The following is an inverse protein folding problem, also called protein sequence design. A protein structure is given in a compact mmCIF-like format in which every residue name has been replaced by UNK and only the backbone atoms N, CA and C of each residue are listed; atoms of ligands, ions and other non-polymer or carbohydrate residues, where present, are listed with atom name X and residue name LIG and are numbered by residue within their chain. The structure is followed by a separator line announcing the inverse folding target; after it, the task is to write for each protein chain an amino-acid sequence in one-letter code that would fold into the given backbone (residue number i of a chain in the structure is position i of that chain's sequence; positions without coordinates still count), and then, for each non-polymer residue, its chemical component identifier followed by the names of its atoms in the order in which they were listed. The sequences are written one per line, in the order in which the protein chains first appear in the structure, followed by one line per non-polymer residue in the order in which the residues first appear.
data_IF_389917351402
#
_entry.id   IF_389917351402
#
_cell.length_a   1.000
_cell.length_b   1.000
_cell.length_c   1.000
_cell.angle_alpha   90.00
_cell.angle_beta   90.00
_cell.angle_gamma   90.00
#
_symmetry.space_group_name_H-M   'P 1'
#
loop_
_entity.id
_entity.type
_entity.pdbx_description
1 polymer ?
#
# COMPACT_ATOMS: atom_id res chain seq x y z
N UNK A 1 -20.97 -20.76 3.70
CA UNK A 1 -20.91 -19.87 5.45
C UNK A 1 -19.94 -19.42 6.15
N UNK A 2 -19.25 -18.27 5.40
CA UNK A 2 -18.10 -17.61 5.18
C UNK A 2 -18.04 -16.59 4.54
N UNK A 3 -16.74 -15.85 5.50
CA UNK A 3 -16.77 -13.58 4.63
C UNK A 3 -15.82 -14.42 3.36
N UNK A 4 -16.74 -13.74 2.35
CA UNK A 4 -16.16 -13.54 1.01
C UNK A 4 -15.58 -12.01 0.48
N UNK A 5 -14.66 -12.18 -0.57
CA UNK A 5 -14.43 -10.72 -1.07
C UNK A 5 -14.85 -10.67 -2.73
N UNK A 6 -15.55 -9.96 -2.94
CA UNK A 6 -15.88 -9.71 -4.41
C UNK A 6 -14.63 -9.50 -5.30
N UNK A 7 -14.74 -10.34 -6.33
CA UNK A 7 -13.98 -10.13 -6.98
C UNK A 7 -14.46 -8.90 -8.56
N UNK A 8 -15.26 -9.51 -8.76
CA UNK A 8 -16.26 -8.82 -10.22
C UNK A 8 -16.69 -7.94 -9.84
N UNK A 9 -16.76 -6.94 -9.19
CA UNK A 9 -17.12 -5.72 -8.66
C UNK A 9 -16.67 -4.91 -7.80
N UNK A 10 -15.49 -5.64 -7.24
CA UNK A 10 -14.54 -4.29 -6.57
C UNK A 10 -13.85 -4.79 -6.81
N UNK A 11 -12.54 -3.70 -5.89
CA UNK A 11 -11.08 -4.01 -5.53
C UNK A 11 -10.93 -4.84 -4.47
N UNK A 12 -10.66 -6.19 -5.02
CA UNK A 12 -10.44 -7.21 -3.89
C UNK A 12 -9.20 -7.44 -3.44
N UNK A 13 -7.86 -6.70 -4.29
CA UNK A 13 -7.01 -6.70 -3.61
C UNK A 13 -6.81 -5.73 -2.67
N UNK A 14 -7.16 -4.61 -2.91
CA UNK A 14 -7.48 -3.72 -1.45
C UNK A 14 -7.94 -4.01 -0.29
N UNK A 15 -9.60 -4.71 -0.71
CA UNK A 15 -10.01 -5.40 0.58
C UNK A 15 -8.96 -6.09 1.02
N UNK A 16 -8.57 -7.40 0.44
CA UNK A 16 -7.53 -8.42 1.16
C UNK A 16 -6.18 -7.18 1.73
N UNK A 17 -5.67 -6.18 1.63
CA UNK A 17 -4.84 -5.25 1.97
C UNK A 17 -5.51 -4.27 3.26
N UNK A 18 -6.71 -4.43 3.11
CA UNK A 18 -6.94 -3.71 4.24
C UNK A 18 -7.69 -4.68 5.86
N UNK A 19 -7.90 -6.00 5.16
CA UNK A 19 -7.99 -6.95 6.25
C UNK A 19 -6.29 -7.34 6.93
N UNK A 20 -5.38 -7.43 5.73
CA UNK A 20 -3.93 -7.29 6.35
C UNK A 20 -3.98 -6.24 7.37
N UNK A 21 -4.15 -4.87 6.91
CA UNK A 21 -4.17 -4.25 8.09
C UNK A 21 -4.83 -4.35 9.36
N UNK A 22 -6.11 -4.85 9.23
CA UNK A 22 -6.44 -4.66 10.43
C UNK A 22 -6.18 -5.95 11.25
N UNK A 23 -6.00 -7.01 10.86
CA UNK A 23 -5.08 -8.28 11.04
C UNK A 23 -2.96 -8.06 11.60
N UNK A 24 -3.15 -6.86 11.40
CA UNK A 24 -1.18 -6.46 11.98
C UNK A 24 -0.29 -7.19 11.18
N UNK A 25 -1.14 -7.92 9.85
CA UNK A 25 0.12 -8.11 8.77
C UNK A 25 0.29 -9.41 9.13
N UNK A 26 -0.62 -10.61 9.71
CA UNK A 26 -0.67 -11.72 9.82
C UNK A 26 -0.60 -12.32 8.64
N UNK A 27 0.52 -13.62 8.90
CA UNK A 27 0.90 -14.22 7.57
C UNK A 27 -0.32 -15.45 7.68
N UNK A 28 -1.12 -15.76 8.75
CA UNK A 28 -2.00 -16.96 8.40
C UNK A 28 -3.55 -16.63 8.02
N UNK A 29 -3.66 -15.02 7.30
CA UNK A 29 -4.27 -14.69 6.94
C UNK A 29 -4.66 -14.93 5.05
N UNK A 30 -5.46 -15.65 4.62
CA UNK A 30 -5.22 -15.83 3.08
C UNK A 30 -6.92 -16.00 2.11
N UNK A 31 -6.58 -16.11 1.19
CA UNK A 31 -7.37 -16.40 0.61
C UNK A 31 -7.86 -17.96 -0.68
N UNK A 32 -8.77 -18.31 -0.80
CA UNK A 32 -8.85 -19.29 -1.74
C UNK A 32 -10.21 -19.24 -2.98
N UNK A 33 -9.90 -19.75 -3.74
CA UNK A 33 -11.02 -19.62 -4.70
C UNK A 33 -12.22 -20.47 -4.82
N UNK A 34 -13.38 -20.16 -4.27
CA UNK A 34 -14.61 -20.54 -4.67
C UNK A 34 -15.08 -21.92 -5.70
N UNK A 35 -15.13 -23.02 -5.97
CA UNK A 35 -15.60 -23.87 -6.74
C UNK A 35 -16.74 -23.38 -7.53
N UNK A 36 -16.89 -23.05 -8.68
CA UNK A 36 -18.44 -22.72 -9.46
C UNK A 36 -18.43 -21.53 -9.12
N UNK A 37 -17.76 -20.25 -8.52
CA UNK A 37 -17.74 -19.24 -8.70
C UNK A 37 -16.30 -17.99 -8.87
N UNK A 38 -16.71 -17.39 -9.76
CA UNK A 38 -15.35 -16.57 -10.13
C UNK A 38 -15.42 -15.08 -10.03
N UNK A 39 -16.55 -14.88 -9.18
CA UNK A 39 -16.91 -13.56 -8.77
C UNK A 39 -16.57 -13.06 -7.09
N UNK A 40 -16.39 -14.33 -6.42
CA UNK A 40 -15.62 -14.09 -5.28
C UNK A 40 -14.58 -15.13 -5.15
N UNK A 41 -13.87 -14.73 -3.58
CA UNK A 41 -12.97 -15.64 -3.15
C UNK A 41 -13.47 -15.53 -1.41
N UNK A 42 -12.92 -16.81 -1.23
CA UNK A 42 -13.18 -17.01 0.59
C UNK A 42 -12.27 -16.29 0.94
N UNK A 43 -12.06 -15.56 2.57
CA UNK A 43 -11.18 -15.30 2.83
C UNK A 43 -11.41 -16.31 3.95
N UNK A 44 -9.61 -16.36 4.24
CA UNK A 44 -9.30 -17.80 5.20
C UNK A 44 -8.43 -17.23 6.58
N UNK A 45 -8.69 -17.43 7.70
CA UNK A 45 -7.79 -16.80 8.61
C UNK A 45 -7.52 -18.16 9.51
N UNK A 46 -6.35 -18.56 9.82
CA UNK A 46 -6.14 -20.02 10.08
C UNK A 46 -5.58 -19.53 11.82
N UNK A 47 -4.66 -19.10 12.03
CA UNK A 47 -4.32 -18.68 13.97
C UNK A 47 -4.43 -16.62 13.46
N UNK A 48 -5.36 -16.62 14.74
CA UNK A 48 -5.69 -15.21 14.77
C UNK A 48 -4.77 -14.70 15.98
N UNK A 49 -4.20 -13.42 15.87
CA UNK A 49 -3.81 -12.73 16.91
C UNK A 49 -4.77 -12.62 17.97
N UNK A 50 -3.93 -12.29 19.21
CA UNK A 50 -4.23 -12.59 20.84
C UNK A 50 -5.14 -11.37 21.06
N UNK A 51 -5.23 -10.61 19.98
CA UNK A 51 -6.14 -8.71 20.03
C UNK A 51 -7.14 -9.25 19.51
N UNK A 52 -8.34 -8.67 20.02
CA UNK A 52 -9.94 -8.24 19.71
C UNK A 52 -10.09 -8.01 18.35
N UNK A 53 -9.24 -7.46 17.33
CA UNK A 53 -9.37 -7.37 16.23
C UNK A 53 -9.12 -8.58 15.36
N UNK A 54 -8.28 -9.05 15.66
CA UNK A 54 -7.86 -10.29 15.39
C UNK A 54 -9.15 -11.48 15.19
N UNK A 55 -9.50 -11.69 16.82
CA UNK A 55 -10.14 -12.51 17.25
C UNK A 55 -11.81 -12.44 16.41
N UNK A 56 -12.16 -11.07 16.37
CA UNK A 56 -13.09 -10.72 15.38
C UNK A 56 -13.53 -11.01 14.27
N UNK A 57 -12.54 -11.03 13.55
CA UNK A 57 -11.88 -10.76 12.11
C UNK A 57 -12.30 -13.14 12.11
N UNK A 58 -11.85 -13.03 12.77
CA UNK A 58 -11.24 -14.96 12.58
C UNK A 58 -12.86 -15.04 12.94
N UNK A 59 -13.45 -14.50 13.92
CA UNK A 59 -15.06 -14.92 13.96
C UNK A 59 -16.23 -14.67 13.00
N UNK A 60 -16.11 -13.60 12.65
CA UNK A 60 -16.15 -13.68 11.16
C UNK A 60 -16.37 -14.59 9.79
N UNK A 61 -14.80 -15.02 9.54
CA UNK A 61 -14.62 -15.81 8.51
C UNK A 61 -15.33 -17.46 9.03
N UNK A 62 -15.36 -17.57 10.40
CA UNK A 62 -15.99 -18.90 10.88
C UNK A 62 -17.71 -18.92 11.22
N UNK A 63 -17.88 -17.57 10.36
CA UNK A 63 -19.38 -17.24 10.91
C UNK A 63 -20.12 -18.60 10.40
N UNK A 64 -21.34 -18.34 10.66
CA UNK A 64 -22.44 -19.09 9.75
C UNK A 64 -23.33 -17.95 8.80
N UNK A 65 -23.08 -17.21 8.99
CA UNK A 65 -23.16 -16.22 7.52
C UNK A 65 -22.59 -16.32 6.39
N UNK A 66 -23.52 -16.30 5.56
CA UNK A 66 -22.61 -15.49 3.89
C UNK A 66 -22.32 -13.89 3.64
N UNK A 67 -21.02 -13.81 4.41
CA UNK A 67 -20.59 -12.25 4.04
C UNK A 67 -19.98 -11.66 3.38
N UNK A 68 -20.41 -11.04 2.26
CA UNK A 68 -19.45 -10.68 0.60
C UNK A 68 -18.81 -9.32 1.15
N UNK A 69 -17.76 -8.96 1.10
CA UNK A 69 -17.54 -7.61 0.98
C UNK A 69 -16.97 -7.36 -0.04
N UNK A 70 -17.04 -6.11 -0.63
CA UNK A 70 -16.35 -5.26 -1.90
C UNK A 70 -16.24 -3.27 -1.56
N UNK A 71 -14.86 -3.35 -2.16
CA UNK A 71 -14.28 -2.37 -1.84
C UNK A 71 -14.67 -1.74 -3.62
N UNK A 72 -15.78 -0.68 -3.27
CA UNK A 72 -15.85 -0.33 -4.49
C UNK A 72 -15.48 1.62 -4.52
N UNK A 73 -15.29 2.03 -6.07
CA UNK A 73 -14.76 3.14 -6.18
C UNK A 73 -16.09 3.99 -5.37
N UNK A 74 -14.93 5.61 -5.55
CA UNK A 74 -15.73 6.56 -5.03
C UNK A 74 -17.05 7.29 -5.90
N UNK A 75 -17.16 6.35 -7.26
CA UNK A 75 -18.48 6.83 -8.23
C UNK A 75 -19.11 6.01 -7.56
N UNK A 76 -19.12 5.15 -6.94
CA UNK A 76 -20.07 3.78 -7.01
C UNK A 76 -21.78 4.64 -6.17
N UNK A 77 -22.54 3.96 -6.79
CA UNK A 77 -24.29 4.40 -5.71
C UNK A 77 -24.46 3.14 -5.22
N UNK A 78 -24.72 3.28 -4.21
CA UNK A 78 -25.71 1.98 -3.29
C UNK A 78 -26.71 1.98 -3.54
N UNK A 79 -27.46 0.60 -2.86
CA UNK A 79 -28.92 0.36 -3.75
C UNK A 79 -30.29 1.49 -3.34
N UNK A 80 -29.93 1.96 -2.10
CA UNK A 80 -30.38 3.34 -2.26
C UNK A 80 -30.65 4.54 -2.35
N UNK A 81 -29.89 4.57 -3.47
CA UNK A 81 -29.47 5.82 -4.88
C UNK A 81 -28.26 6.81 -4.52
N UNK A 82 -27.90 6.55 -2.55
CA UNK A 82 -26.90 7.52 -2.58
C UNK A 82 -25.46 7.12 -3.08
N UNK A 83 -24.73 8.12 -3.02
CA UNK A 83 -23.04 7.70 -3.56
C UNK A 83 -22.77 7.39 -2.24
N UNK A 84 -21.66 6.40 -2.95
CA UNK A 84 -20.62 5.93 -1.04
C UNK A 84 -19.98 7.00 -0.43
N UNK A 85 -19.29 7.96 -1.26
CA UNK A 85 -19.06 9.18 -0.46
C UNK A 85 -20.00 9.87 0.57
N UNK A 86 -21.45 9.68 0.50
CA UNK A 86 -22.15 9.86 1.37
C UNK A 86 -21.65 9.24 3.35
N UNK A 87 -21.38 8.29 2.93
CA UNK A 87 -21.35 7.06 4.52
C UNK A 87 -20.33 6.60 4.35
N UNK A 88 -18.92 6.34 3.33
CA UNK A 88 -18.18 5.53 3.12
C UNK A 88 -17.92 4.30 3.59
N UNK A 89 -19.27 4.11 4.03
CA UNK A 89 -19.52 2.40 3.91
C UNK A 89 -21.03 2.01 4.06
N UNK A 90 -21.70 1.11 3.88
CA UNK A 90 -22.90 0.38 4.17
C UNK A 90 -22.77 -1.10 4.19
N UNK A 91 -23.43 -1.27 5.46
CA UNK A 91 -23.48 -3.00 5.75
C UNK A 91 -25.12 -3.09 5.29
N UNK A 92 -25.63 -4.06 4.52
CA UNK A 92 -27.24 -4.32 4.38
C UNK A 92 -27.35 -5.64 3.95
N UNK A 93 -28.49 -6.54 3.58
CA UNK A 93 -29.15 -7.44 3.68
C UNK A 93 -29.66 -7.44 2.31
N UNK A 94 -28.86 -8.57 1.42
CA UNK A 94 -29.75 -9.08 0.71
C UNK A 94 -30.13 -10.45 0.14
N UNK A 95 -30.98 -10.97 -0.82
CA UNK A 95 -31.41 -12.00 -0.74
C UNK A 95 -31.25 -12.34 -2.18
N UNK A 96 -30.37 -13.61 -2.31
CA UNK A 96 -29.50 -14.59 -3.59
C UNK A 96 -31.00 -14.68 -4.66
N UNK A 97 -30.80 -15.20 -5.53
CA UNK A 97 -31.93 -15.81 -6.55
C UNK A 97 -32.36 -16.71 -6.26
N UNK A 98 -31.90 -17.85 -5.16
CA UNK A 98 -31.87 -18.97 -4.62
C UNK A 98 -32.82 -18.97 -3.46
N UNK A 99 -32.91 -17.21 -2.92
CA UNK A 99 -33.39 -17.12 -1.85
C UNK A 99 -33.32 -16.90 -1.01
N UNK A 100 -31.29 -17.22 -0.36
CA UNK A 100 -30.63 -17.25 0.81
C UNK A 100 -30.26 -15.47 0.93
N UNK A 101 -30.25 -15.75 2.38
CA UNK A 101 -29.96 -14.23 3.09
C UNK A 101 -28.37 -14.41 2.92
N UNK A 102 -27.78 -13.14 2.35
CA UNK A 102 -26.39 -12.68 2.29
C UNK A 102 -26.21 -10.90 2.84
N UNK A 103 -25.19 -10.84 3.84
CA UNK A 103 -25.07 -10.06 4.18
C UNK A 103 -24.25 -9.17 3.58
N UNK A 104 -24.10 -8.21 3.22
CA UNK A 104 -22.98 -7.68 2.20
C UNK A 104 -22.50 -6.16 2.97
N UNK A 105 -21.37 -6.53 2.46
CA UNK A 105 -20.55 -4.95 3.36
C UNK A 105 -19.81 -4.02 1.99
N UNK A 106 -20.20 -3.00 1.58
CA UNK A 106 -19.63 -1.98 0.34
C UNK A 106 -18.99 -0.84 1.19
N UNK A 107 -17.86 -0.79 0.73
CA UNK A 107 -16.74 0.69 1.27
C UNK A 107 -16.25 1.16 0.14
N UNK A 108 -15.99 2.68 0.23
CA UNK A 108 -15.27 3.63 -0.65
C UNK A 108 -13.91 2.83 -0.54
N UNK A 109 -13.32 2.56 -1.32
CA UNK A 109 -11.59 1.89 -1.35
C UNK A 109 -11.17 3.55 -2.14
N UNK A 110 -11.57 4.04 -2.56
CA UNK A 110 -11.37 5.35 -3.29
C UNK A 110 -11.14 6.52 -1.98
N UNK A 111 -11.45 6.46 -0.87
CA UNK A 111 -11.46 7.42 0.29
C UNK A 111 -11.87 8.69 -0.17
N UNK A 112 -12.88 8.67 -0.54
CA UNK A 112 -13.96 10.01 -0.89
C UNK A 112 -13.15 11.10 -2.37
N UNK A 113 -12.47 9.84 -3.60
CA UNK A 113 -11.64 10.64 -4.81
C UNK A 113 -9.85 11.17 -4.10
N UNK A 114 -9.27 10.28 -3.00
CA UNK A 114 -8.32 10.46 -2.15
C UNK A 114 -8.62 11.59 -1.38
N UNK A 115 -9.55 12.99 -0.96
CA UNK A 115 -10.29 13.48 -0.06
C UNK A 115 -9.91 13.10 1.33
N UNK A 116 -9.84 11.56 1.42
CA UNK A 116 -9.50 11.11 3.35
C UNK A 116 -11.43 11.08 3.62
N UNK A 117 -11.73 10.65 4.70
CA UNK A 117 -12.84 10.69 5.56
C UNK A 117 -12.58 10.92 6.66
N UNK A 118 -13.76 11.52 7.46
CA UNK A 118 -13.93 11.89 9.01
C UNK A 118 -14.42 11.74 9.64
N UNK A 119 -14.44 11.70 11.11
CA UNK A 119 -15.56 11.66 11.75
C UNK A 119 -15.12 12.20 13.31
N UNK A 120 -16.45 12.52 14.39
CA UNK A 120 -16.46 13.20 15.23
C UNK A 120 -15.58 12.18 16.13
N UNK A 121 -14.43 13.03 16.81
CA UNK A 121 -13.26 12.55 17.72
C UNK A 121 -14.27 12.56 19.17
N UNK A 122 -13.45 12.05 20.11
CA UNK A 122 -14.01 12.21 21.79
C UNK A 122 -13.69 13.28 22.24
N UNK A 123 -12.71 14.25 21.42
CA UNK A 123 -12.55 16.00 21.80
C UNK A 123 -13.15 16.83 21.47
N UNK A 124 -14.27 16.37 20.25
CA UNK A 124 -14.96 17.11 19.73
C UNK A 124 -14.60 17.78 18.77
N UNK A 125 -12.93 17.14 17.90
CA UNK A 125 -11.86 17.38 17.10
C UNK A 125 -12.74 16.37 15.97
N UNK A 126 -12.77 16.74 14.81
CA UNK A 126 -12.42 15.56 13.38
C UNK A 126 -11.30 14.95 13.40
N UNK A 127 -11.43 13.33 13.35
CA UNK A 127 -10.22 12.82 13.48
C UNK A 127 -10.58 11.73 12.25
N UNK A 128 -9.20 11.08 11.64
CA UNK A 128 -9.22 10.53 10.25
C UNK A 128 -10.44 9.21 10.33
N UNK A 129 -10.79 8.85 9.23
CA UNK A 129 -11.82 7.75 9.00
C UNK A 129 -10.90 6.71 8.19
N UNK A 130 -9.66 6.09 8.49
CA UNK A 130 -8.73 5.56 7.41
C UNK A 130 -10.12 4.17 6.91
N UNK A 131 -9.48 3.51 5.67
CA UNK A 131 -9.85 2.28 5.22
C UNK A 131 -10.33 1.32 5.51
N UNK A 132 -9.19 0.99 6.36
CA UNK A 132 -9.41 -0.29 7.25
C UNK A 132 -10.20 -0.28 8.32
N UNK A 133 -10.32 1.02 8.81
CA UNK A 133 -11.23 1.46 9.87
C UNK A 133 -12.93 1.49 9.52
N UNK A 134 -12.80 1.90 8.43
CA UNK A 134 -14.36 2.01 7.68
C UNK A 134 -14.57 0.53 7.47
N UNK A 135 -13.92 -0.33 7.01
CA UNK A 135 -14.37 -1.80 6.50
C UNK A 135 -14.24 -2.45 8.15
N UNK A 136 -13.91 -1.88 9.14
CA UNK A 136 -13.93 -2.80 10.34
C UNK A 136 -15.51 -2.09 10.99
N UNK A 137 -15.71 -0.89 11.35
CA UNK A 137 -17.38 -0.66 11.29
C UNK A 137 -18.22 -1.23 10.47
N UNK A 138 -18.14 -1.06 9.22
CA UNK A 138 -19.16 -2.01 8.38
C UNK A 138 -19.15 -3.40 8.96
N UNK A 139 -17.81 -4.16 9.35
CA UNK A 139 -17.80 -5.32 9.60
C UNK A 139 -18.45 -5.95 11.04
N UNK A 140 -18.38 -5.02 11.79
CA UNK A 140 -19.64 -4.72 12.88
C UNK A 140 -20.52 -4.88 12.91
N UNK A 141 -21.28 -4.33 11.72
CA UNK A 141 -22.76 -4.41 11.57
C UNK A 141 -22.73 -5.93 11.08
N UNK A 142 -21.98 -6.15 10.58
CA UNK A 142 -22.47 -7.71 9.67
C UNK A 142 -22.06 -8.90 10.93
N UNK A 143 -21.07 -8.79 12.06
CA UNK A 143 -20.90 -8.89 12.82
C UNK A 143 -22.14 -9.66 13.81
N UNK A 144 -22.95 -7.93 14.46
CA UNK A 144 -24.28 -8.00 14.93
C UNK A 144 -25.23 -8.66 14.26
N UNK A 145 -25.74 -8.72 12.71
CA UNK A 145 -26.60 -9.68 11.74
C UNK A 145 -26.47 -10.96 12.10
N UNK A 146 -24.95 -11.52 11.42
CA UNK A 146 -25.01 -12.99 11.68
C UNK A 146 -25.06 -13.33 13.10
N UNK A 147 -24.84 -12.97 14.44
CA UNK A 147 -24.97 -13.47 15.25
C UNK A 147 -26.14 -12.84 15.63
N UNK A 148 -27.49 -12.28 15.32
CA UNK A 148 -28.84 -12.05 15.80
C UNK A 148 -28.14 -10.78 16.81
N UNK A 149 -27.64 -9.94 17.09
CA UNK A 149 -27.21 -8.92 18.03
C UNK A 149 -27.70 -7.63 17.88
N UNK A 150 -28.07 -7.53 16.68
CA UNK A 150 -28.65 -6.24 16.15
C UNK A 150 -29.08 -5.29 17.01
N UNK A 151 -29.16 -4.35 17.13
CA UNK A 151 -29.60 -3.35 18.52
C UNK A 151 -31.05 -3.10 17.70
N UNK A 152 -31.80 -2.47 19.03
CA UNK A 152 -33.76 -2.16 18.81
C UNK A 152 -34.00 -1.13 17.87
N UNK A 153 -32.75 -0.01 17.24
CA UNK A 153 -32.84 1.03 16.73
C UNK A 153 -31.52 1.31 15.74
N UNK A 154 -31.57 2.21 15.04
CA UNK A 154 -30.31 2.27 13.80
C UNK A 154 -29.72 3.40 14.77
N UNK A 155 -30.21 3.89 15.34
CA UNK A 155 -29.15 4.80 15.75
C UNK A 155 -28.20 4.32 17.08
N UNK A 156 -28.98 2.77 18.19
CA UNK A 156 -27.99 1.94 18.83
C UNK A 156 -27.25 0.84 18.30
N UNK A 157 -27.57 0.55 16.76
CA UNK A 157 -26.53 -0.36 15.94
C UNK A 157 -25.45 0.54 15.77
N UNK A 158 -25.65 1.63 15.13
CA UNK A 158 -24.54 2.90 14.85
C UNK A 158 -23.75 2.93 16.16
N UNK A 159 -24.42 3.62 17.40
CA UNK A 159 -23.81 3.28 18.32
C UNK A 159 -22.66 1.96 19.00
N UNK A 160 -23.45 0.75 18.39
CA UNK A 160 -22.42 -0.21 19.24
C UNK A 160 -21.74 -0.42 18.49
N UNK A 161 -21.89 -0.35 16.54
CA UNK A 161 -20.54 -0.11 15.55
C UNK A 161 -19.90 0.58 15.86
N UNK A 162 -19.92 1.91 16.23
CA UNK A 162 -18.88 2.80 16.56
C UNK A 162 -17.74 2.44 17.89
N UNK A 163 -18.58 1.73 18.81
CA UNK A 163 -18.10 1.18 19.85
C UNK A 163 -16.71 0.40 19.63
N UNK A 164 -17.09 -0.96 18.94
CA UNK A 164 -16.59 -1.60 18.44
C UNK A 164 -15.33 -1.57 17.35
N UNK A 165 -15.45 -0.29 16.44
CA UNK A 165 -14.65 0.75 15.44
C UNK A 165 -13.71 1.26 16.34
N UNK A 166 -13.69 2.00 17.52
CA UNK A 166 -12.86 1.81 18.63
C UNK A 166 -12.39 0.83 19.47
N UNK A 167 -12.34 -0.17 19.38
CA UNK A 167 -11.92 -1.10 19.55
C UNK A 167 -10.45 -1.32 18.17
N UNK A 168 -11.14 -1.29 17.17
CA UNK A 168 -9.81 -1.39 16.08
C UNK A 168 -9.18 -0.35 16.26
N UNK A 169 -9.57 1.36 16.30
CA UNK A 169 -8.56 2.82 16.55
C UNK A 169 -7.18 2.38 17.55
N UNK A 170 -7.82 1.78 18.87
CA UNK A 170 -7.18 1.75 20.02
C UNK A 170 -6.09 0.58 19.79
N UNK A 171 -6.48 -0.82 19.48
CA UNK A 171 -5.53 -1.04 18.55
C UNK A 171 -4.11 -0.85 17.53
N UNK A 172 -4.65 0.14 16.50
CA UNK A 172 -4.04 0.85 15.51
C UNK A 172 -3.24 2.12 15.99
N UNK A 173 -3.80 2.42 17.72
CA UNK A 173 -3.51 3.60 18.03
C UNK A 173 -3.62 5.00 17.05
N UNK A 174 -4.91 4.77 17.02
CA UNK A 174 -5.59 5.97 16.17
C UNK A 174 -6.96 6.58 17.03
N UNK A 175 -6.72 8.27 17.31
CA UNK A 175 -7.76 8.81 17.51
C UNK A 175 -8.96 7.64 17.80
N UNK A 176 -10.25 8.06 19.03
CA UNK A 176 -10.98 7.42 19.20
C UNK A 176 -12.22 8.19 18.51
N UNK A 177 -13.32 7.48 17.64
CA UNK A 177 -14.67 8.58 17.76
C UNK A 177 -15.82 8.43 18.85
N UNK A 178 -16.13 9.67 18.96
CA UNK A 178 -17.18 9.83 19.36
C UNK A 178 -18.59 8.93 19.15
N UNK A 179 -18.90 8.08 20.11
CA UNK A 179 -20.16 6.95 19.73
C UNK A 179 -21.53 7.81 20.00
N UNK A 180 -21.47 8.68 20.58
CA UNK A 180 -22.76 9.16 20.80
C UNK A 180 -22.88 10.76 19.33
N UNK A 181 -22.10 10.64 18.22
CA UNK A 181 -21.95 11.44 16.94
C UNK A 181 -21.87 10.89 15.64
N UNK A 182 -22.98 10.58 14.97
CA UNK A 182 -22.70 10.21 13.54
C UNK A 182 -22.36 10.58 12.45
N UNK A 183 -21.57 12.15 13.01
CA UNK A 183 -21.51 12.74 12.03
C UNK A 183 -20.35 12.41 10.95
N UNK A 184 -20.19 12.58 9.92
CA UNK A 184 -18.65 12.08 9.41
C UNK A 184 -19.15 12.86 7.62
N UNK A 185 -17.67 13.07 6.99
CA UNK A 185 -17.91 13.63 5.59
C UNK A 185 -16.45 13.26 4.96
N UNK A 186 -16.53 13.37 3.84
CA UNK A 186 -15.16 13.88 3.01
C UNK A 186 -14.19 15.28 3.28
N UNK A 187 -12.91 14.66 3.76
CA UNK A 187 -11.82 15.70 3.65
C UNK A 187 -10.97 14.98 4.96
N UNK A 188 -9.83 14.49 5.05
CA UNK A 188 -9.51 14.18 6.27
C UNK A 188 -9.23 15.86 6.84
N UNK A 189 -8.81 15.84 8.43
CA UNK A 189 -8.88 16.95 9.17
C UNK A 189 -6.49 17.06 9.25
N UNK A 190 -6.13 16.02 9.42
CA UNK A 190 -4.75 16.25 8.35
C UNK A 190 -4.79 15.79 7.57
N UNK A 191 -3.88 16.64 7.28
CA UNK A 191 -3.19 17.08 5.47
C UNK A 191 -2.21 15.61 5.18
N UNK A 192 -2.86 14.74 5.99
CA UNK A 192 -2.78 13.20 5.60
C UNK A 192 -3.71 12.75 4.93
N UNK A 193 -4.31 13.15 3.66
CA UNK A 193 -5.39 13.16 2.94
C UNK A 193 -5.14 11.28 2.47
N UNK A 194 -5.59 10.61 3.32
CA UNK A 194 -5.77 9.37 3.71
C UNK A 194 -4.07 9.10 3.74
N UNK A 195 -3.26 8.96 4.68
CA UNK A 195 -2.36 8.61 5.14
C UNK A 195 -3.15 6.65 5.19
N UNK A 196 -3.12 6.10 3.93
CA UNK A 196 -2.36 5.19 3.53
C UNK A 196 -1.17 5.36 4.70
N UNK A 197 -1.39 4.24 5.79
CA UNK A 197 -0.09 3.40 5.78
C UNK A 197 0.27 2.73 4.74
N UNK A 198 0.71 3.92 3.87
CA UNK A 198 1.09 2.59 2.44
C UNK A 198 2.45 2.22 3.00
N UNK A 199 1.50 0.75 3.28
CA UNK A 199 2.31 -0.18 3.49
C UNK A 199 3.21 -0.59 2.19
N UNK A 200 4.25 -0.71 2.29
CA UNK A 200 5.02 -0.86 1.11
C UNK A 200 5.23 -2.78 1.44
N UNK A 201 3.98 -3.43 1.20
CA UNK A 201 3.55 -4.99 1.37
C UNK A 201 4.72 -5.53 1.21
N UNK A 202 5.44 -5.51 -0.07
CA UNK A 202 6.75 -6.04 -0.12
C UNK A 202 8.28 -5.76 0.64
N UNK A 203 8.22 -4.77 1.13
CA UNK A 203 9.29 -3.64 2.20
C UNK A 203 9.12 -4.59 3.00
N UNK A 204 7.32 -4.52 3.66
CA UNK A 204 7.12 -4.66 5.01
C UNK A 204 6.98 -6.07 5.33
N UNK A 205 6.88 -7.06 4.42
CA UNK A 205 7.16 -8.68 4.40
C UNK A 205 8.35 -9.02 4.67
N UNK A 206 9.41 -8.38 3.33
CA UNK A 206 10.50 -8.80 3.35
C UNK A 206 11.60 -8.48 4.71
N UNK A 207 11.24 -7.31 5.11
CA UNK A 207 11.87 -6.65 6.05
C UNK A 207 11.82 -7.29 7.30
N UNK A 208 10.46 -7.67 7.91
CA UNK A 208 9.67 -8.31 8.99
C UNK A 208 9.83 -7.34 10.15
N UNK A 209 10.31 -7.62 11.29
CA UNK A 209 10.38 -6.66 12.68
C UNK A 209 11.19 -5.66 12.33
N UNK A 210 12.28 -5.38 11.14
CA UNK A 210 12.88 -3.96 10.76
C UNK A 210 12.23 -3.28 9.83
N UNK A 211 10.53 -3.81 8.86
CA UNK A 211 10.46 -3.02 7.82
C UNK A 211 10.01 -2.11 8.66
N UNK A 212 9.50 -1.05 9.88
CA UNK A 212 9.18 0.41 10.19
C UNK A 212 10.08 1.36 9.79
N UNK A 213 11.42 1.24 9.92
CA UNK A 213 12.06 2.06 9.76
C UNK A 213 12.75 2.12 8.08
N UNK A 214 12.61 1.08 7.43
CA UNK A 214 12.86 1.06 6.48
C UNK A 214 11.10 1.53 5.17
N UNK A 215 10.43 1.38 5.83
CA UNK A 215 9.00 1.89 5.33
C UNK A 215 8.88 3.25 5.26
N UNK A 216 9.37 3.86 6.54
CA UNK A 216 9.06 5.28 6.87
C UNK A 216 10.24 6.11 5.84
N UNK A 217 11.34 5.11 5.64
CA UNK A 217 12.44 6.07 4.97
C UNK A 217 11.93 6.39 3.21
N UNK A 218 11.32 5.31 2.77
CA UNK A 218 10.62 4.91 1.43
C UNK A 218 9.43 6.17 1.39
N UNK A 219 8.60 6.60 2.54
CA UNK A 219 7.95 7.03 2.73
C UNK A 219 8.55 8.65 2.54
N UNK A 220 8.85 9.34 3.17
CA UNK A 220 10.11 10.13 3.02
C UNK A 220 10.58 10.50 1.87
N UNK A 221 11.29 9.41 0.88
CA UNK A 221 11.64 10.20 -0.40
C UNK A 221 10.28 10.15 -1.14
N UNK A 222 8.95 9.07 -1.18
CA UNK A 222 8.03 9.92 -1.99
C UNK A 222 7.69 10.56 -1.89
N UNK A 223 7.49 11.45 -0.36
CA UNK A 223 6.47 12.40 -0.21
C UNK A 223 7.35 13.80 -0.89
N UNK A 224 8.79 13.71 -0.60
CA UNK A 224 9.77 14.90 -0.59
C UNK A 224 10.29 14.88 -2.03
N UNK A 225 10.05 13.63 -2.77
CA UNK A 225 11.02 13.70 -4.26
C UNK A 225 9.79 13.61 -5.40
N UNK A 226 8.65 13.23 -5.10
CA UNK A 226 7.93 12.64 -6.08
C UNK A 226 6.50 13.20 -5.61
N UNK A 227 6.04 13.60 -4.22
CA UNK A 227 4.30 13.91 -3.63
C UNK A 227 4.47 15.42 -3.89
N UNK A 228 5.95 16.47 -4.11
CA UNK A 228 5.60 17.11 -3.65
C UNK A 228 4.92 18.40 -4.83
N UNK A 229 5.45 17.51 -6.23
CA UNK A 229 4.43 18.03 -7.01
C UNK A 229 3.29 17.46 -7.42
N UNK A 230 2.31 18.37 -7.72
CA UNK A 230 0.99 18.05 -8.32
C UNK A 230 0.94 17.02 -9.65
N UNK A 231 1.85 16.78 -10.79
CA UNK A 231 1.90 15.50 -11.95
C UNK A 231 2.77 14.50 -11.08
N UNK A 232 3.18 14.89 -9.96
CA UNK A 232 4.27 13.50 -9.55
C UNK A 232 3.16 13.07 -8.45
N UNK A 233 2.79 13.38 -7.87
CA UNK A 233 1.33 12.76 -7.19
C UNK A 233 0.32 12.46 -7.97
N UNK A 234 -0.15 12.83 -8.61
CA UNK A 234 -0.80 11.86 -9.83
C UNK A 234 -0.43 11.02 -10.54
N UNK A 235 0.89 11.07 -10.77
CA UNK A 235 1.58 9.87 -11.54
C UNK A 235 1.84 8.94 -10.63
N UNK A 236 2.58 8.60 -9.47
CA UNK A 236 2.50 7.84 -8.14
C UNK A 236 1.42 7.77 -7.97
N UNK A 237 -0.01 8.12 -7.51
CA UNK A 237 -1.47 7.65 -7.26
C UNK A 237 -1.55 6.55 -8.71
N UNK A 238 -1.76 6.80 -9.46
CA UNK A 238 -1.38 5.44 -11.05
C UNK A 238 -0.77 4.67 -10.68
N UNK A 239 0.50 5.02 -10.47
CA UNK A 239 1.60 3.60 -10.14
C UNK A 239 1.24 3.12 -9.01
N UNK A 240 0.58 3.25 -8.08
CA UNK A 240 0.58 2.78 -6.83
C UNK A 240 -0.64 1.89 -6.50
N UNK A 241 -1.67 2.47 -7.78
CA UNK A 241 -3.19 1.80 -7.72
C UNK A 241 -2.31 0.19 -8.17
N UNK A 242 -1.75 0.31 -9.11
CA UNK A 242 -1.16 -1.16 -9.85
C UNK A 242 -0.34 -1.30 -8.57
N UNK A 243 0.54 -1.00 -7.93
CA UNK A 243 1.22 -1.67 -6.82
C UNK A 243 0.40 -2.73 -5.77
N UNK A 244 -0.67 -1.54 -5.57
CA UNK A 244 -1.41 -2.27 -4.55
C UNK A 244 -2.60 -3.43 -5.31
N UNK A 245 -2.36 -3.79 -6.59
CA UNK A 245 -3.10 -4.91 -7.11
C UNK A 245 -2.66 -6.54 -7.13
N UNK A 246 -1.24 -6.30 -6.99
CA UNK A 246 -0.25 -7.22 -6.95
C UNK A 246 0.40 -7.01 -5.59
N UNK A 247 0.31 -6.65 -4.79
CA UNK A 247 1.86 -6.88 -4.07
C UNK A 247 1.19 -6.67 -2.82
N UNK A 248 0.30 -7.15 -2.33
CA UNK A 248 -0.33 -7.96 -1.30
C UNK A 248 -0.55 -9.52 -1.23
N UNK A 249 -0.44 -9.98 -2.60
CA UNK A 249 -0.33 -11.38 -2.79
C UNK A 249 1.16 -11.71 -2.94
N UNK A 250 1.71 -10.57 -3.36
CA UNK A 250 3.82 -10.98 -2.86
C UNK A 250 3.85 -10.93 -1.74
N UNK A 251 3.25 -9.65 -0.81
CA UNK A 251 3.72 -10.09 0.55
C UNK A 251 3.27 -11.31 1.15
N UNK A 252 2.04 -11.91 1.11
CA UNK A 252 1.58 -13.25 1.43
C UNK A 252 2.69 -14.14 1.07
N UNK A 253 3.11 -14.47 0.13
CA UNK A 253 4.02 -15.25 -0.05
C UNK A 253 5.84 -15.12 0.68
N UNK A 254 5.69 -14.35 0.62
CA UNK A 254 7.05 -13.33 1.56
C UNK A 254 7.16 -13.97 3.41
N UNK A 255 5.47 -13.64 3.37
CA UNK A 255 5.15 -14.20 5.03
C UNK A 255 5.22 -15.57 5.35
N UNK A 256 4.56 -16.06 4.11
CA UNK A 256 4.66 -18.05 3.80
C UNK A 256 5.55 -18.61 4.04
N UNK A 257 7.00 -17.73 3.36
CA UNK A 257 7.80 -18.40 2.59
C UNK A 257 9.39 -17.70 2.84
N UNK A 258 10.24 -18.13 4.09
CA UNK A 258 10.92 -17.70 4.76
C UNK A 258 12.40 -17.06 4.17
N UNK A 259 12.59 -18.43 2.75
CA UNK A 259 13.74 -18.42 2.00
C UNK A 259 13.30 -17.62 0.82
N UNK A 260 12.11 -17.69 0.62
CA UNK A 260 11.79 -16.46 -0.52
C UNK A 260 11.91 -15.07 0.10
N UNK A 261 11.09 -14.45 1.44
CA UNK A 261 11.61 -13.55 1.80
C UNK A 261 12.82 -12.73 2.00
N UNK A 262 13.42 -14.06 2.49
CA UNK A 262 14.98 -13.75 2.68
C UNK A 262 16.01 -12.99 0.81
N UNK A 263 15.25 -13.71 0.12
CA UNK A 263 15.94 -13.39 -1.57
C UNK A 263 15.39 -12.36 -2.07
N UNK A 264 14.52 -11.68 -1.29
CA UNK A 264 13.43 -10.70 -1.58
C UNK A 264 13.92 -9.43 -1.25
N UNK A 265 14.37 -9.76 0.42
CA UNK A 265 15.06 -8.93 0.82
C UNK A 265 16.47 -8.54 0.35
N UNK A 266 16.90 -9.14 0.27
CA UNK A 266 18.60 -8.96 -0.33
C UNK A 266 18.41 -8.65 -2.03
N UNK A 267 17.57 -9.22 -3.05
CA UNK A 267 17.48 -9.00 -4.43
C UNK A 267 16.80 -7.94 -4.85
N UNK A 268 15.62 -7.32 -3.95
CA UNK A 268 14.69 -6.22 -4.24
C UNK A 268 15.03 -5.60 -3.25
N UNK A 269 14.68 -5.41 -1.93
CA UNK A 269 14.15 -4.32 -1.00
C UNK A 269 15.84 -3.91 -0.81
N UNK A 270 16.48 -4.25 -0.31
CA UNK A 270 17.85 -3.69 0.16
C UNK A 270 18.73 -2.86 -0.58
N UNK A 271 18.39 -3.35 -1.97
CA UNK A 271 19.05 -2.37 -3.18
C UNK A 271 18.22 -0.94 -3.24
N UNK A 272 17.33 -1.86 -3.69
CA UNK A 272 16.12 -0.10 -3.28
C UNK A 272 16.42 0.75 -2.23
N UNK A 273 16.25 0.53 -1.00
CA UNK A 273 16.30 1.14 0.36
C UNK A 273 17.46 1.91 -0.15
N UNK A 274 18.89 1.11 -0.35
CA UNK A 274 20.04 1.78 -0.31
C UNK A 274 20.06 2.84 -1.47
N UNK A 275 19.34 2.85 -2.57
CA UNK A 275 19.56 3.88 -3.57
C UNK A 275 18.52 4.89 -2.87
N UNK A 276 16.98 4.48 -2.26
CA UNK A 276 16.73 6.08 -1.42
C UNK A 276 17.37 6.57 -0.49
N UNK A 277 18.09 5.98 0.34
CA UNK A 277 18.68 6.43 1.56
C UNK A 277 19.53 7.39 0.44
N UNK A 278 20.45 7.11 -0.55
CA UNK A 278 21.08 8.07 -1.23
C UNK A 278 20.65 9.64 -1.79
N UNK A 279 19.19 8.95 -2.55
CA UNK A 279 18.20 10.26 -2.99
C UNK A 279 17.93 10.97 -1.93
N UNK A 280 17.76 10.88 -0.58
CA UNK A 280 17.07 11.29 0.54
C UNK A 280 18.89 12.65 0.92
N UNK A 281 20.01 11.80 1.00
CA UNK A 281 21.10 12.56 1.25
C UNK A 281 21.72 13.92 0.38
N UNK A 282 21.38 13.04 -0.90
CA UNK A 282 21.14 14.24 -1.92
C UNK A 282 20.49 15.59 -1.56
N UNK A 283 18.81 14.77 -1.59
CA UNK A 283 18.50 16.47 -1.37
C UNK A 283 17.87 16.47 0.17
N UNK A 284 18.61 16.47 0.79
CA UNK A 284 18.98 17.16 2.17
C UNK A 284 20.30 17.86 1.49
N UNK A 285 21.31 17.82 1.16
CA UNK A 285 22.17 18.84 0.71
C UNK A 285 22.09 19.92 -0.46
N UNK A 286 20.39 20.05 -0.35
CA UNK A 286 19.81 21.18 -1.21
C UNK A 286 19.50 22.44 0.21
N UNK A 287 19.97 23.35 -0.53
CA UNK A 287 20.24 24.65 0.58
C UNK A 287 18.73 25.30 0.97
N UNK A 288 17.64 24.78 0.92
CA UNK A 288 16.11 25.07 1.80
C UNK A 288 15.55 23.95 2.60
N UNK A 289 16.53 22.77 2.47
CA UNK A 289 15.41 21.55 3.46
C UNK A 289 16.44 21.29 4.61
N UNK A 290 16.41 22.21 6.02
CA UNK A 290 16.97 22.34 6.91
C UNK A 290 16.63 21.18 8.13
N UNK A 291 14.99 20.69 7.31
CA UNK A 291 14.30 19.76 8.43
C UNK A 291 14.70 18.47 8.01
N UNK A 292 15.33 18.25 6.91
CA UNK A 292 15.64 16.87 6.55
C UNK A 292 16.69 16.00 7.08
N UNK A 293 17.53 16.87 7.68
CA UNK A 293 18.98 16.06 8.16
C UNK A 293 19.15 15.56 9.08
N UNK A 294 18.22 15.98 9.98
CA UNK A 294 18.24 14.90 11.51
C UNK A 294 17.63 13.49 11.09
N UNK A 295 16.37 13.42 10.06
CA UNK A 295 15.80 11.74 9.86
C UNK A 295 16.64 10.70 8.78
N UNK A 296 17.71 11.71 8.05
CA UNK A 296 18.56 11.51 7.26
C UNK A 296 20.14 10.73 8.13
N UNK A 297 20.38 11.61 8.51
CA UNK A 297 22.00 11.24 10.09
C UNK A 297 21.34 10.07 10.38
N UNK A 298 20.25 9.42 11.08
CA UNK A 298 19.53 8.20 11.43
C UNK A 298 19.23 7.16 10.70
N UNK A 299 18.75 7.41 9.45
CA UNK A 299 18.62 6.28 8.32
C UNK A 299 19.50 6.13 7.73
N UNK A 300 20.78 7.11 7.19
CA UNK A 300 22.35 6.30 7.43
C UNK A 300 23.07 5.76 8.11
N UNK A 301 22.89 5.75 9.34
CA UNK A 301 23.52 5.73 10.24
C UNK A 301 22.70 3.94 10.26
N UNK A 302 21.69 3.14 10.18
CA UNK A 302 21.65 2.05 9.90
C UNK A 302 20.87 1.52 8.77
N UNK A 303 21.41 2.03 7.38
CA UNK A 303 21.40 0.92 6.53
C UNK A 303 22.97 0.62 5.96
N UNK A 304 24.03 1.20 7.26
CA UNK A 304 25.04 1.10 6.37
C UNK A 304 26.22 -0.23 6.83
N UNK A 305 25.88 -1.30 6.19
CA UNK A 305 27.05 -2.08 5.64
C UNK A 305 28.08 -1.51 4.15
N UNK A 306 28.52 -0.59 3.92
CA UNK A 306 29.49 -0.54 2.87
C UNK A 306 29.74 -0.67 2.00
N UNK A 307 29.71 -1.33 0.97
CA UNK A 307 30.53 -1.77 -0.11
C UNK A 307 30.61 -0.82 -1.45
N UNK A 308 31.88 -0.74 -1.91
CA UNK A 308 31.44 0.45 -3.12
C UNK A 308 31.00 0.14 -4.47
N UNK A 309 29.90 -0.56 -4.75
CA UNK A 309 28.94 -0.53 -5.98
C UNK A 309 28.43 0.58 -5.26
N UNK A 310 27.81 0.53 -4.39
CA UNK A 310 25.99 1.38 -3.48
C UNK A 310 26.84 3.28 -3.68
N UNK A 311 27.51 3.31 -3.46
CA UNK A 311 28.36 4.78 -3.55
C UNK A 311 28.41 5.59 -4.80
N UNK A 312 28.72 4.61 -6.10
CA UNK A 312 28.55 4.86 -7.16
C UNK A 312 27.26 5.25 -7.88
N UNK A 313 25.85 3.99 -7.72
CA UNK A 313 24.74 4.24 -7.91
C UNK A 313 24.02 5.45 -7.14
N UNK A 314 24.56 5.84 -5.84
CA UNK A 314 24.19 6.67 -5.55
C UNK A 314 24.53 8.17 -5.91
N UNK A 315 25.19 8.58 -6.81
CA UNK A 315 26.21 10.01 -6.95
C UNK A 315 25.09 9.93 -9.05
N UNK A 316 24.91 8.86 -9.38
CA UNK A 316 23.92 8.86 -10.53
C UNK A 316 22.81 9.33 -10.48
N UNK A 317 21.91 8.96 -9.33
CA UNK A 317 20.52 8.91 -9.13
C UNK A 317 20.98 10.60 -8.97
N UNK A 318 21.60 11.07 -7.68
CA UNK A 318 21.51 12.35 -7.88
C UNK A 318 22.04 13.16 -8.65
N UNK A 319 22.56 12.82 -9.87
CA UNK A 319 22.31 13.64 -11.41
C UNK A 319 21.12 13.47 -12.38
N UNK A 320 20.93 12.30 -12.11
CA UNK A 320 19.42 11.78 -12.97
C UNK A 320 18.28 13.58 -12.03
N UNK A 321 18.40 12.92 -11.09
CA UNK A 321 16.95 13.91 -9.81
C UNK A 321 17.19 15.75 -9.51
N UNK A 322 18.55 16.11 -10.16
CA UNK A 322 18.71 17.17 -9.42
C UNK A 322 19.24 18.17 -10.63
N UNK A 323 18.54 17.87 -11.93
CA UNK A 323 18.23 19.00 -12.57
C UNK A 323 19.68 19.54 -13.15
N UNK A 324 20.61 18.77 -13.33
CA UNK A 324 21.90 19.22 -14.43
C UNK A 324 21.85 18.32 -15.41
N UNK A 325 20.39 18.79 -16.14
CA UNK A 325 19.84 17.70 -17.72
C UNK A 325 21.45 18.03 -18.59
N UNK A 326 21.44 17.05 -19.08
CA UNK A 326 22.81 15.96 -19.33
C UNK A 326 23.82 17.60 -20.41
N UNK A 327 24.71 18.07 -19.37
CA UNK A 327 25.70 19.17 -19.58
C UNK A 327 26.53 18.53 -20.58
N UNK A 328 26.27 19.10 -22.00
CA UNK A 328 26.82 19.14 -23.14
C UNK A 328 27.99 17.71 -23.15
N UNK A 329 27.78 16.78 -23.17
CA UNK A 329 28.72 15.98 -24.13
C UNK A 329 28.96 14.79 -23.19
N UNK A 330 28.52 14.61 -21.90
CA UNK A 330 29.01 13.66 -20.78
C UNK A 330 28.15 13.09 -20.11
N UNK A 331 27.63 12.12 -20.40
CA UNK A 331 26.68 11.41 -20.01
C UNK A 331 26.28 9.97 -21.06
N UNK A 332 27.16 9.78 -21.78
CA UNK A 332 27.00 8.30 -22.80
C UNK A 332 26.24 7.48 -22.10
N UNK A 333 24.75 7.42 -22.12
CA UNK A 333 24.40 6.38 -21.89
C UNK A 333 24.62 5.26 -21.54
N UNK A 334 25.36 5.44 -20.17
CA UNK A 334 25.65 3.89 -19.29
C UNK A 334 25.92 3.97 -17.77
N UNK A 335 25.16 5.21 -17.15
CA UNK A 335 24.93 5.44 -15.90
C UNK A 335 23.48 5.60 -15.31
N UNK A 336 22.84 4.07 -15.65
CA UNK A 336 22.83 3.33 -14.25
C UNK A 336 22.91 1.62 -14.36
N UNK A 337 23.71 1.12 -13.46
CA UNK A 337 23.91 -0.57 -14.09
C UNK A 337 23.05 -1.42 -14.59
N UNK A 338 23.25 -1.71 -16.07
CA UNK A 338 22.34 -2.52 -16.52
C UNK A 338 22.05 -3.87 -15.97
N UNK A 339 22.58 -3.88 -14.58
CA UNK A 339 22.77 -5.08 -13.89
C UNK A 339 22.03 -4.77 -12.66
N UNK A 340 21.16 -3.96 -12.48
CA UNK A 340 20.29 -3.69 -11.61
C UNK A 340 19.17 -3.29 -11.92
N UNK A 341 18.38 -4.46 -12.67
CA UNK A 341 17.05 -4.64 -13.68
C UNK A 341 15.89 -3.93 -12.99
N UNK A 342 15.96 -4.38 -11.42
CA UNK A 342 14.55 -4.12 -10.89
C UNK A 342 14.59 -3.30 -10.35
N UNK A 343 15.93 -2.10 -9.91
CA UNK A 343 15.91 -0.79 -9.78
C UNK A 343 15.61 0.07 -10.89
N UNK A 344 16.33 -0.03 -12.09
CA UNK A 344 16.01 -0.11 -13.11
C UNK A 344 14.21 0.42 -13.54
N UNK A 345 13.98 -1.12 -13.23
CA UNK A 345 12.22 -0.79 -13.11
C UNK A 345 11.17 -0.24 -12.67
N UNK A 346 11.93 -0.32 -11.49
CA UNK A 346 10.97 0.04 -10.00
C UNK A 346 11.13 1.73 -10.07
N UNK A 347 12.37 2.23 -9.81
CA UNK A 347 12.71 3.81 -9.51
C UNK A 347 13.15 4.36 -10.92
N UNK A 348 14.07 4.19 -11.36
CA UNK A 348 14.80 5.28 -12.70
C UNK A 348 13.53 5.08 -13.84
N UNK A 349 13.42 4.64 -14.42
CA UNK A 349 12.38 4.71 -15.55
C UNK A 349 11.40 5.22 -15.35
N UNK A 350 10.51 5.06 -14.16
CA UNK A 350 9.24 5.93 -13.96
C UNK A 350 9.89 7.03 -13.36
N UNK A 351 11.16 7.40 -13.01
CA UNK A 351 11.25 8.51 -12.35
C UNK A 351 11.86 9.67 -13.69
N UNK A 352 12.38 8.57 -14.59
CA UNK A 352 12.76 9.00 -16.07
C UNK A 352 11.89 9.38 -17.30
N UNK A 353 10.37 8.78 -17.28
CA UNK A 353 9.38 8.97 -17.55
C UNK A 353 8.66 10.19 -17.21
N UNK A 354 8.70 10.23 -16.34
CA UNK A 354 7.99 11.82 -15.32
C UNK A 354 9.07 12.81 -15.77
N UNK A 355 10.02 12.70 -15.25
CA UNK A 355 11.13 14.18 -16.19
C UNK A 355 10.86 14.33 -17.47
N UNK A 356 10.78 13.01 -18.06
CA UNK A 356 10.95 13.83 -19.80
C UNK A 356 9.35 14.41 -19.74
N UNK A 357 8.47 14.19 -19.12
CA UNK A 357 7.16 14.82 -19.24
C UNK A 357 7.08 16.23 -18.81
N UNK A 358 8.02 16.38 -17.89
CA UNK A 358 8.43 18.13 -17.52
C UNK A 358 9.32 18.83 -18.39
N UNK A 359 9.99 18.05 -18.93
CA UNK A 359 11.10 18.79 -19.73
C UNK A 359 10.72 19.26 -20.89
N UNK A 360 9.56 18.21 -21.66
CA UNK A 360 8.58 18.84 -22.58
C UNK A 360 7.90 19.70 -22.66
N UNK A 361 7.57 20.64 -21.48
CA UNK A 361 6.84 21.77 -21.18
C UNK A 361 5.14 21.36 -21.12
N UNK A 362 4.92 19.88 -20.91
CA UNK A 362 3.55 19.29 -20.86
C UNK A 362 2.75 19.67 -19.28
N UNK A 363 3.11 20.30 -19.10
CA UNK A 363 2.12 20.56 -17.12
C UNK A 363 0.79 20.99 -17.63
N UNK A 364 -0.15 20.56 -17.16
CA UNK A 364 -0.29 18.96 -16.93
C UNK A 364 -0.56 17.72 -17.42
N UNK A 365 0.40 16.72 -17.31
CA UNK A 365 0.28 15.62 -18.44
C UNK A 365 -1.40 15.09 -18.51
N UNK A 366 -1.81 15.12 -19.95
CA UNK A 366 -2.82 14.50 -20.12
C UNK A 366 -2.93 13.07 -19.33
N UNK A 367 -4.34 12.87 -18.77
CA UNK A 367 -4.52 11.66 -18.36
C UNK A 367 -4.34 10.01 -18.91
N UNK A 368 -4.58 10.45 -20.20
CA UNK A 368 -4.13 9.21 -21.53
C UNK A 368 -2.77 8.81 -21.77
N UNK A 369 -1.80 10.26 -21.18
CA UNK A 369 -0.06 10.24 -21.38
C UNK A 369 0.16 8.83 -19.88
N UNK A 370 -0.50 9.59 -18.69
CA UNK A 370 -0.26 8.82 -17.79
C UNK A 370 -0.40 7.30 -17.52
N UNK A 371 -1.77 7.03 -17.72
CA UNK A 371 -1.90 5.88 -18.46
C UNK A 371 -0.89 5.16 -19.60
N UNK A 372 -0.62 5.85 -20.43
CA UNK A 372 0.50 4.93 -21.33
C UNK A 372 1.89 5.30 -20.50
N UNK A 373 2.06 5.85 -19.43
CA UNK A 373 3.39 5.77 -18.39
C UNK A 373 3.80 4.75 -18.04
N UNK A 374 2.11 4.47 -17.12
CA UNK A 374 1.70 3.07 -16.34
C UNK A 374 1.99 1.71 -17.38
N UNK A 375 1.04 1.73 -18.26
CA UNK A 375 1.17 0.74 -18.78
C UNK A 375 2.39 0.07 -19.48
N UNK A 376 3.58 0.95 -20.03
CA UNK A 376 4.71 0.82 -20.41
C UNK A 376 5.29 0.44 -19.42
N UNK A 377 5.11 0.96 -17.77
CA UNK A 377 5.77 0.40 -16.88
C UNK A 377 5.66 -1.09 -16.38
N UNK A 378 4.43 -1.61 -16.80
CA UNK A 378 4.05 -2.40 -16.36
C UNK A 378 4.44 -3.74 -17.36
N UNK A 379 4.50 -3.41 -18.83
CA UNK A 379 5.19 -4.24 -20.00
C UNK A 379 6.42 -4.60 -19.81
N UNK A 380 7.41 -3.55 -18.27
CA UNK A 380 8.71 -3.70 -18.30
C UNK A 380 8.75 -4.75 -17.26
N UNK A 381 8.03 -4.90 -16.44
CA UNK A 381 7.63 -5.50 -15.43
C UNK A 381 8.87 -6.98 -15.17
N UNK A 382 10.13 -6.66 -14.14
CA UNK A 382 10.55 -8.33 -14.38
C UNK A 382 9.52 -9.52 -14.15
N UNK A 383 9.74 -10.41 -14.40
CA UNK A 383 9.30 -11.87 -13.37
C UNK A 383 9.42 -11.78 -11.83
N UNK A 384 8.88 -11.58 -11.31
CA UNK A 384 8.90 -11.22 -9.83
C UNK A 384 8.07 -12.62 -9.22
N UNK A 385 7.66 -13.43 -9.76
CA UNK A 385 7.28 -14.72 -9.64
C UNK A 385 8.00 -15.86 -9.58
N UNK A 386 9.44 -15.47 -9.84
CA UNK A 386 10.56 -16.20 -9.84
C UNK A 386 10.82 -16.83 -8.72
N UNK A 387 11.45 -17.82 -9.32
CA UNK A 387 11.72 -19.24 -7.71
C UNK A 387 12.81 -18.29 -6.77
N UNK A 388 13.03 -19.05 -5.16
CA UNK A 388 13.96 -18.31 -4.80
C UNK A 388 15.69 -17.97 -5.24
N UNK A 389 15.61 -19.43 -5.96
CA UNK A 389 17.44 -19.58 -6.68
C UNK A 389 16.99 -18.60 -7.96
N UNK A 390 15.98 -18.47 -8.33
CA UNK A 390 15.88 -17.38 -9.60
C UNK A 390 16.58 -16.02 -9.19
N UNK A 391 15.99 -15.68 -7.87
CA UNK A 391 15.89 -14.14 -7.85
C UNK A 391 17.58 -14.21 -7.06
N UNK A 392 17.99 -15.52 -6.63
CA UNK A 392 19.37 -14.77 -6.25
C UNK A 392 20.09 -15.52 -6.75
N UNK A 393 19.97 -16.08 -8.02
CA UNK A 393 21.08 -16.32 -8.99
C UNK A 393 21.14 -15.10 -10.08
N UNK A 394 19.61 -14.53 -9.70
CA UNK A 394 19.83 -13.03 -10.57
C UNK A 394 20.85 -11.90 -9.50
N UNK A 395 20.83 -11.83 -8.53
CA UNK A 395 21.60 -11.39 -7.50
C UNK A 395 22.68 -11.78 -7.63
N UNK A 396 23.08 -12.89 -7.44
CA UNK A 396 24.46 -13.29 -7.72
C UNK A 396 25.26 -12.94 -9.48
N UNK A 397 24.67 -12.96 -10.24
CA UNK A 397 24.76 -12.27 -11.85
C UNK A 397 25.12 -11.16 -11.33
N UNK A 398 24.52 -10.03 -10.92
CA UNK A 398 24.51 -8.69 -10.72
C UNK A 398 25.71 -8.39 -9.59
N UNK A 399 26.06 -8.96 -8.37
CA UNK A 399 27.28 -8.91 -7.95
C UNK A 399 28.64 -9.29 -8.22
N UNK A 400 28.53 -10.54 -9.31
CA UNK A 400 29.71 -10.78 -10.25
C UNK A 400 29.96 -10.23 -11.25
N UNK A 401 28.86 -9.28 -12.00
CA UNK A 401 29.30 -8.65 -12.62
C UNK A 401 30.11 -7.08 -11.92
N UNK A 402 29.23 -7.00 -10.71
CA UNK A 402 29.79 -5.25 -10.33
C UNK A 402 31.19 -5.58 -9.46
N UNK A 403 31.52 -7.04 -8.74
CA UNK A 403 32.51 -6.92 -7.98
C UNK A 403 33.85 -7.52 -9.29
N UNK A 404 33.42 -8.17 -10.30
CA UNK A 404 34.28 -9.33 -11.65
C UNK A 404 34.96 -8.22 -12.69
N UNK A 405 34.57 -7.03 -11.76
CA UNK A 405 35.85 -5.83 -13.05
C UNK A 405 36.80 -4.92 -12.63
N UNK A 406 37.13 -5.47 -11.15
CA UNK A 406 38.55 -4.93 -10.83
C UNK A 406 39.57 -6.54 -11.04
N UNK A 407 39.63 -7.01 -11.61
CA UNK A 407 41.07 -7.77 -12.30
C UNK A 407 42.15 -6.98 -12.06
N UNK A 408 42.16 -5.84 -12.61
CA UNK A 408 43.26 -4.85 -12.70
C UNK A 408 44.07 -4.74 -11.53
N UNK A 409 43.51 -4.85 -10.64
CA UNK A 409 44.60 -4.32 -9.49
C UNK A 409 45.43 -5.19 -8.73
N UNK A 410 46.02 -6.62 -9.43
CA UNK A 410 46.60 -7.41 -8.77
C UNK A 410 48.09 -7.31 -10.43
N UNK A 411 48.86 -6.40 -10.06
CA UNK A 411 50.19 -6.74 -10.52
C UNK A 411 50.71 -5.65 -10.19
#
# INVERSE_FOLDING_TARGET
MALYIDVGFGNSDQVFADFTSLTGGSGDLGEVNVTGFTDIVRLTYTSPGADAVSQRIKALVDSTGDIVVSGVPSSFVLPDGNAITAVAGETFTDTTSTGDTVVRVAYDVGMCNGSGYWVDGQSGSHVDFPRAIILYHELSHAWHIVNSAVAATSAAEEQAAETDENVARSAKGEDLRLTTSHNGGCGSPGSSSGDWQIDCFVVTAAMGADAQRSVDALRLVRDLAVRVLPVGYALFEDLYREYYSYSPGIARRLWLDPALRDAYREAVVEPLLSVYAVLLHALSAWPDVAAVDAVLADALATTVGAGPPRERLAAQVVDVVLDRGPRDGLVGGRLVDDRLPLTQWAIIRPLRAYWGVRLAGRAPAPAALRERIVAWWLEQAPDLTATPDALRHRVALVERTLLGGSSAWRR
#
